data_IF_774961209897
#
_entry.id   IF_774961209897
#
_cell.length_a   1.000
_cell.length_b   1.000
_cell.length_c   1.000
_cell.angle_alpha   90.00
_cell.angle_beta   90.00
_cell.angle_gamma   90.00
#
_symmetry.space_group_name_H-M   'P 1'
#
loop_
_entity.id
_entity.type
_entity.pdbx_description
1 polymer ?
#
# COMPACT_ATOMS: atom_id res chain seq x y z
N UNK A 1 -0.04 8.86 -8.27
CA UNK A 1 -0.17 8.73 -6.90
C UNK A 1 0.82 7.82 -6.00
N UNK A 2 1.38 8.46 -5.16
CA UNK A 2 2.61 7.92 -4.41
C UNK A 2 2.19 7.27 -2.72
N UNK A 3 1.52 5.87 -3.08
CA UNK A 3 1.25 5.80 -1.72
C UNK A 3 2.22 5.46 -0.56
N UNK A 4 2.93 6.01 0.83
CA UNK A 4 3.14 4.99 1.73
C UNK A 4 2.87 3.83 1.96
N UNK A 5 4.18 2.99 2.30
CA UNK A 5 3.46 1.65 2.69
C UNK A 5 4.63 0.94 3.83
N UNK A 6 4.33 0.33 4.47
CA UNK A 6 5.01 -0.37 5.67
C UNK A 6 4.98 -1.56 5.36
N UNK A 7 6.49 -1.85 5.17
CA UNK A 7 6.67 -3.36 5.31
C UNK A 7 6.93 -4.03 6.84
N UNK A 8 6.69 -4.75 7.00
CA UNK A 8 6.94 -5.56 7.86
C UNK A 8 8.20 -6.69 7.43
N UNK A 9 8.88 -6.93 7.79
CA UNK A 9 10.28 -8.19 7.37
C UNK A 9 9.65 -9.46 7.56
N UNK A 10 9.94 -10.09 6.75
CA UNK A 10 9.54 -11.78 7.24
C UNK A 10 11.16 -12.31 7.03
N UNK A 11 11.06 -13.43 7.50
CA UNK A 11 12.15 -14.39 7.53
C UNK A 11 11.95 -15.70 6.54
N UNK A 12 12.33 -16.98 6.87
CA UNK A 12 12.55 -17.89 6.41
C UNK A 12 11.17 -18.91 6.36
N UNK A 13 10.49 -18.67 7.66
CA UNK A 13 9.61 -19.62 8.39
C UNK A 13 8.09 -18.36 8.24
N UNK A 14 8.10 -16.86 7.68
CA UNK A 14 7.12 -15.85 8.04
C UNK A 14 7.56 -14.98 6.79
N UNK A 15 6.43 -14.78 6.22
CA UNK A 15 6.30 -14.46 4.79
C UNK A 15 6.29 -12.30 5.18
N UNK A 16 7.15 -11.80 4.52
CA UNK A 16 6.58 -10.14 4.28
C UNK A 16 5.74 -9.56 4.36
N UNK A 17 5.31 -8.95 5.72
CA UNK A 17 3.88 -8.20 5.03
C UNK A 17 4.09 -6.75 4.88
N UNK A 18 2.71 -6.80 4.37
CA UNK A 18 2.49 -4.68 3.71
C UNK A 18 1.29 -4.38 4.31
N UNK A 19 1.61 -3.50 4.55
CA UNK A 19 -0.02 -2.72 5.29
C UNK A 19 0.11 -1.05 4.09
N UNK A 20 -1.12 -1.05 3.41
CA UNK A 20 -1.17 0.99 3.07
C UNK A 20 -2.02 1.46 4.15
N UNK A 21 -1.41 2.17 4.76
CA UNK A 21 -2.24 2.83 5.96
C UNK A 21 -3.21 3.89 5.78
N UNK A 22 -3.05 4.49 4.18
CA UNK A 22 -3.91 5.49 3.65
C UNK A 22 -5.23 4.61 3.12
N UNK A 23 -5.20 3.82 2.95
CA UNK A 23 -6.00 2.81 2.57
C UNK A 23 -6.73 1.43 3.69
N UNK A 24 -7.54 2.01 4.13
CA UNK A 24 -8.34 0.85 5.59
C UNK A 24 -8.42 -0.06 4.86
N UNK A 25 -7.69 -1.58 5.04
CA UNK A 25 -8.11 -2.64 4.73
C UNK A 25 -7.38 -3.53 3.67
N UNK A 26 -6.47 -2.56 3.30
CA UNK A 26 -5.34 -2.95 1.73
C UNK A 26 -4.11 -3.42 2.29
N UNK A 27 -4.15 -4.81 2.41
CA UNK A 27 -2.91 -5.40 3.20
C UNK A 27 -2.10 -6.33 1.89
N UNK A 28 -1.16 -6.34 1.82
CA UNK A 28 -0.59 -7.80 1.00
C UNK A 28 0.84 -8.24 1.96
N UNK A 29 1.33 -9.45 1.11
CA UNK A 29 2.59 -10.30 1.24
C UNK A 29 3.46 -10.77 0.49
N UNK A 30 4.87 -11.15 0.72
CA UNK A 30 5.59 -11.23 -0.45
C UNK A 30 6.02 -12.51 0.37
N UNK A 31 7.27 -13.25 -0.28
CA UNK A 31 7.60 -14.41 0.12
C UNK A 31 9.62 -13.85 -0.17
N UNK A 32 9.61 -13.30 -0.87
CA UNK A 32 11.10 -12.99 -1.43
C UNK A 32 11.95 -11.73 -1.02
N UNK A 33 11.32 -10.97 -0.18
CA UNK A 33 11.79 -9.45 -0.25
C UNK A 33 11.00 -8.11 -0.58
N UNK A 34 11.81 -7.26 0.19
CA UNK A 34 11.19 -5.83 -0.51
C UNK A 34 10.60 -5.70 -1.91
N UNK A 35 11.36 -6.31 -2.74
CA UNK A 35 11.35 -6.00 -4.16
C UNK A 35 9.66 -6.35 -4.40
N UNK A 36 9.45 -7.94 -4.15
CA UNK A 36 8.22 -8.40 -4.26
C UNK A 36 7.21 -7.92 -4.02
N UNK A 37 7.49 -7.31 -2.14
CA UNK A 37 6.68 -6.41 -1.23
C UNK A 37 6.12 -5.50 -1.88
N UNK A 38 6.72 -4.58 -3.00
CA UNK A 38 6.11 -3.46 -3.44
C UNK A 38 5.38 -3.51 -4.42
N UNK A 39 6.34 -4.84 -5.58
CA UNK A 39 5.37 -5.18 -6.44
C UNK A 39 3.46 -5.17 -5.92
N UNK A 40 3.79 -6.31 -5.15
CA UNK A 40 2.49 -7.30 -4.62
C UNK A 40 1.69 -5.69 -3.88
N UNK A 41 2.33 -4.86 -3.58
CA UNK A 41 1.49 -3.98 -2.58
C UNK A 41 0.87 -2.82 -3.78
N UNK A 42 1.83 -2.98 -4.59
CA UNK A 42 0.58 -1.98 -6.27
C UNK A 42 -0.64 -2.38 -7.12
N UNK A 43 -0.50 -4.13 -6.44
CA UNK A 43 -1.53 -4.41 -7.33
C UNK A 43 -2.69 -4.80 -6.15
N UNK A 44 -2.20 -4.57 -5.24
CA UNK A 44 -3.27 -4.71 -3.82
C UNK A 44 -3.78 -3.01 -3.52
N UNK A 45 -3.07 -2.31 -4.10
CA UNK A 45 -3.76 -0.84 -3.95
C UNK A 45 -4.84 -0.48 -5.17
N UNK A 46 -4.34 -1.13 -6.61
CA UNK A 46 -5.23 -1.17 -7.62
C UNK A 46 -6.43 -1.78 -7.04
N UNK A 47 -6.35 -3.07 -6.74
CA UNK A 47 -7.47 -3.50 -6.64
C UNK A 47 -8.39 -2.88 -5.86
N UNK A 48 -7.74 -2.28 -4.40
CA UNK A 48 -8.55 -1.28 -3.66
C UNK A 48 -9.42 -0.49 -4.48
N UNK A 49 -8.31 0.27 -5.02
CA UNK A 49 -8.87 1.41 -5.87
C UNK A 49 -10.15 1.14 -6.87
N UNK A 50 -9.64 -0.22 -7.51
CA UNK A 50 -11.07 -0.24 -8.11
C UNK A 50 -12.61 -0.86 -7.35
N UNK A 51 -12.60 -1.44 -6.77
CA UNK A 51 -13.34 -1.56 -5.35
C UNK A 51 -14.03 -0.46 -4.94
N UNK A 52 -13.29 0.40 -4.83
CA UNK A 52 -13.84 1.62 -4.25
C UNK A 52 -14.47 2.56 -5.25
N UNK A 53 -14.15 2.61 -6.28
CA UNK A 53 -14.57 3.26 -7.57
C UNK A 53 -16.01 2.71 -8.57
N UNK A 54 -15.78 1.48 -7.83
CA UNK A 54 -16.99 0.74 -8.35
C UNK A 54 -18.12 0.49 -7.23
N UNK A 55 -17.99 1.17 -5.89
CA UNK A 55 -18.68 1.82 -4.90
C UNK A 55 -18.97 3.29 -4.84
N UNK A 56 -19.01 4.00 -5.67
CA UNK A 56 -18.79 5.34 -5.38
C UNK A 56 -17.78 5.88 -4.45
N UNK A 57 -17.11 5.01 -4.02
CA UNK A 57 -16.42 5.55 -2.64
C UNK A 57 -15.42 6.68 -2.94
N UNK A 58 -14.97 7.62 -2.00
CA UNK A 58 -13.87 8.09 -1.98
C UNK A 58 -12.74 7.58 -2.45
N UNK A 59 -11.55 8.11 -2.98
CA UNK A 59 -10.32 7.58 -2.64
C UNK A 59 -9.26 8.87 -1.99
N UNK A 60 -8.81 7.97 -0.72
CA UNK A 60 -7.89 8.93 0.04
C UNK A 60 -7.16 9.26 -0.44
N UNK A 61 -6.18 10.43 -0.06
CA UNK A 61 -5.33 11.19 -0.43
C UNK A 61 -4.30 10.72 0.17
N UNK A 62 -2.75 10.11 -1.05
CA UNK A 62 -1.57 9.83 0.03
C UNK A 62 -0.91 10.89 0.84
N UNK A 63 -0.79 10.27 1.99
CA UNK A 63 -0.02 10.87 3.32
C UNK A 63 1.15 11.50 2.89
N UNK A 64 2.14 11.39 3.48
CA UNK A 64 3.61 11.57 3.58
C UNK A 64 4.15 10.72 4.56
N UNK A 65 5.75 9.81 4.42
CA UNK A 65 5.61 8.98 5.59
C UNK A 65 6.11 9.67 6.97
N UNK A 66 6.22 11.09 6.94
CA UNK A 66 6.98 11.50 7.90
C UNK A 66 5.40 11.76 8.53
N UNK A 67 3.95 11.74 8.14
CA UNK A 67 3.07 12.09 8.44
C UNK A 67 2.80 10.76 9.19
N UNK A 68 3.16 9.95 8.40
CA UNK A 68 2.16 8.07 9.79
C UNK A 68 3.22 7.86 10.41
N UNK A 69 4.72 8.27 10.22
CA UNK A 69 5.44 8.01 11.39
C UNK A 69 5.11 8.59 12.39
N UNK A 70 4.42 9.59 12.23
CA UNK A 70 4.00 10.58 13.42
C UNK A 70 3.01 9.69 14.40
N UNK A 71 2.05 9.41 13.62
CA UNK A 71 1.33 8.68 14.27
C UNK A 71 1.23 7.45 15.28
N UNK A 72 2.90 6.59 14.91
CA UNK A 72 2.88 5.32 15.44
C UNK A 72 2.61 4.35 14.80
N UNK A 73 3.10 3.12 15.50
CA UNK A 73 2.03 1.81 15.36
C UNK A 73 2.43 1.03 13.68
N UNK A 74 3.96 1.61 13.80
CA UNK A 74 5.05 1.25 12.38
C UNK A 74 6.58 0.75 13.05
N UNK A 75 6.57 0.43 14.10
CA UNK A 75 7.99 0.36 14.66
C UNK A 75 8.39 -0.41 14.12
N UNK A 76 9.54 -0.71 13.23
CA UNK A 76 10.45 -1.65 13.12
C UNK A 76 10.14 -2.38 11.17
N UNK A 77 9.00 -1.51 10.72
CA UNK A 77 8.80 -1.35 9.31
C UNK A 77 9.94 -0.93 8.69
N UNK A 78 9.80 -1.35 7.05
CA UNK A 78 10.54 -0.54 6.38
C UNK A 78 9.17 0.43 5.56
N UNK A 79 9.93 1.62 5.46
CA UNK A 79 9.26 2.58 4.55
C UNK A 79 9.27 2.46 2.95
N UNK A 80 8.71 2.50 2.38
CA UNK A 80 8.57 2.55 0.91
C UNK A 80 7.43 3.25 0.20
N UNK A 81 7.68 3.81 -0.97
CA UNK A 81 6.59 4.31 -1.51
C UNK A 81 6.11 3.37 -3.00
N UNK A 82 4.92 3.19 -3.13
CA UNK A 82 4.21 2.29 -3.77
C UNK A 82 3.47 3.63 -5.01
N UNK A 83 3.82 3.61 -6.46
CA UNK A 83 3.80 4.62 -7.13
C UNK A 83 2.56 3.75 -8.03
N UNK A 84 1.64 4.99 -8.28
CA UNK A 84 0.22 4.20 -8.86
C UNK A 84 -0.30 5.14 -9.78
N UNK A 85 -0.55 4.68 -11.06
CA UNK A 85 -0.59 5.50 -12.44
C UNK A 85 -1.80 6.23 -11.90
N UNK A 86 -2.01 7.25 -12.28
CA UNK A 86 -3.61 8.47 -11.91
C UNK A 86 -4.24 7.96 -12.98
N UNK A 87 -4.06 7.09 -14.04
CA UNK A 87 -4.88 6.69 -15.07
C UNK A 87 -5.98 5.79 -14.34
N UNK A 88 -5.11 5.42 -13.55
CA UNK A 88 -6.73 4.43 -12.99
C UNK A 88 -7.33 5.09 -12.34
N UNK A 89 -7.93 6.11 -11.93
CA UNK A 89 -8.65 6.91 -11.48
C UNK A 89 -9.84 8.04 -12.44
N UNK A 90 -9.61 7.43 -13.42
CA UNK A 90 -10.28 8.10 -14.45
C UNK A 90 -11.28 7.03 -15.36
N UNK A 91 -11.65 6.30 -14.93
CA UNK A 91 -12.12 4.83 -15.61
C UNK A 91 -13.36 5.40 -16.71
N UNK A 92 -13.37 6.53 -17.14
CA UNK A 92 -14.44 6.55 -18.51
C UNK A 92 -13.48 6.21 -19.34
N UNK A 93 -12.93 5.71 -19.64
CA UNK A 93 -12.58 5.40 -20.63
C UNK A 93 -13.61 4.75 -22.13
#
# INVERSE_FOLDING_TARGET
MKYPIAIEPGDQKTAWSVIVPDLPGCFSAADSGVDEAIENAKEAIELWIEMALDGEKDIPKPSSITELQKKGGFKGCIWAIAEIDPALLSDEI
#
